data_IF_215816074136
#
_entry.id   IF_215816074136
#
_cell.length_a   1.000
_cell.length_b   1.000
_cell.length_c   1.000
_cell.angle_alpha   90.00
_cell.angle_beta   90.00
_cell.angle_gamma   90.00
#
_symmetry.space_group_name_H-M   'P 1'
#
loop_
_entity.id
_entity.type
_entity.pdbx_description
1 polymer ?
#
# COMPACT_ATOMS: atom_id res chain seq x y z
N UNK A 1 -1.34 12.16 -2.33
CA UNK A 1 -2.69 12.24 -1.14
C UNK A 1 -2.58 10.95 -0.35
N UNK A 2 -3.42 10.84 0.47
CA UNK A 2 -3.47 9.29 1.24
C UNK A 2 -3.84 8.73 1.32
N UNK A 3 -3.66 7.30 1.43
CA UNK A 3 -4.33 6.02 1.14
C UNK A 3 -4.22 5.17 2.43
N UNK A 4 -5.66 4.55 2.80
CA UNK A 4 -5.58 3.84 4.46
C UNK A 4 -5.48 1.87 3.72
N UNK A 5 -5.02 1.22 4.56
CA UNK A 5 -4.90 0.10 4.32
C UNK A 5 -4.25 -0.66 5.39
N UNK A 6 -4.94 -1.80 5.67
CA UNK A 6 -4.74 -2.45 6.52
C UNK A 6 -3.13 -3.33 6.65
N UNK A 7 -2.20 -3.54 7.50
CA UNK A 7 -0.76 -4.39 7.65
C UNK A 7 -1.42 -5.77 7.24
N UNK A 8 -1.20 -6.69 6.56
CA UNK A 8 -1.65 -8.19 6.42
C UNK A 8 -0.97 -9.32 7.40
N UNK A 9 0.50 -8.46 8.12
CA UNK A 9 0.49 -9.15 9.19
C UNK A 9 -0.21 -8.99 10.60
N UNK A 10 -0.15 -8.07 10.98
CA UNK A 10 -0.89 -7.57 12.33
C UNK A 10 -1.98 -7.01 12.08
N UNK A 11 -2.78 -6.71 11.27
CA UNK A 11 -3.88 -6.30 10.80
C UNK A 11 -4.26 -4.59 11.74
N UNK A 12 -2.71 -3.55 12.13
CA UNK A 12 -3.04 -3.13 12.24
C UNK A 12 -3.47 -1.67 11.00
N UNK A 13 -4.27 -0.41 11.21
CA UNK A 13 -3.83 0.42 10.35
C UNK A 13 -3.11 0.71 9.69
N UNK A 14 -2.85 1.40 8.71
CA UNK A 14 -1.26 1.98 7.89
C UNK A 14 -1.68 2.88 6.97
N UNK A 15 -1.01 3.94 6.58
CA UNK A 15 -1.39 4.92 5.49
C UNK A 15 0.09 4.98 4.73
N UNK A 16 -0.17 5.39 3.14
CA UNK A 16 0.89 6.34 2.10
C UNK A 16 0.41 6.73 1.55
N UNK A 17 1.92 8.10 1.36
CA UNK A 17 1.30 8.95 0.53
C UNK A 17 1.55 8.49 -1.05
N UNK A 18 0.55 8.86 -1.89
CA UNK A 18 0.37 8.33 -3.36
C UNK A 18 0.53 9.86 -4.27
N UNK A 19 1.40 10.05 -5.33
CA UNK A 19 1.24 10.63 -6.43
C UNK A 19 0.46 10.13 -7.53
N UNK A 20 -0.54 10.44 -7.99
CA UNK A 20 -1.14 9.83 -9.10
C UNK A 20 -0.26 10.19 -10.31
N UNK A 21 0.51 11.29 -10.39
CA UNK A 21 1.12 11.20 -11.55
C UNK A 21 2.05 10.15 -11.91
N UNK A 22 2.47 9.62 -10.69
CA UNK A 22 4.02 8.64 -11.10
C UNK A 22 3.54 7.52 -10.29
N UNK A 23 2.98 7.46 -9.35
CA UNK A 23 2.98 6.06 -8.35
C UNK A 23 1.82 4.78 -9.14
N UNK A 24 0.96 5.24 -10.03
CA UNK A 24 -0.49 4.81 -10.62
C UNK A 24 0.64 3.23 -11.03
N UNK A 25 0.69 1.90 -10.86
CA UNK A 25 1.12 0.95 -11.24
C UNK A 25 2.40 0.40 -11.26
N UNK A 26 2.67 1.42 -9.69
CA UNK A 26 3.71 1.06 -9.31
C UNK A 26 4.12 0.03 -8.41
N UNK A 27 4.68 -1.08 -8.05
CA UNK A 27 4.67 -2.12 -6.81
C UNK A 27 6.32 -1.50 -5.77
N UNK A 28 5.88 -1.34 -4.71
CA UNK A 28 6.72 -0.86 -3.78
C UNK A 28 6.65 -1.66 -2.49
N UNK A 29 7.45 -1.62 -2.09
CA UNK A 29 7.83 -2.57 -0.16
C UNK A 29 8.04 -1.13 0.38
N UNK A 30 7.21 -1.21 1.40
CA UNK A 30 7.10 -0.25 2.75
C UNK A 30 6.65 -1.38 4.22
N UNK A 31 7.42 -0.25 5.01
CA UNK A 31 7.35 -1.98 6.26
C UNK A 31 6.37 -1.12 7.23
N UNK A 32 5.89 -2.18 8.00
CA UNK A 32 4.43 -1.63 8.72
C UNK A 32 4.76 -0.88 10.19
N UNK A 33 4.09 0.35 10.34
CA UNK A 33 4.26 1.21 11.02
C UNK A 33 4.53 0.72 12.65
N UNK A 34 3.82 -0.78 12.77
CA UNK A 34 3.63 -0.73 14.23
C UNK A 34 4.20 -2.00 14.40
N UNK A 35 4.56 -3.19 13.26
CA UNK A 35 4.97 -4.32 13.42
C UNK A 35 6.75 -4.66 12.37
N UNK A 36 7.04 -3.03 12.04
CA UNK A 36 7.91 -3.42 11.15
C UNK A 36 8.49 -4.69 10.54
N UNK A 37 7.01 -5.13 9.39
CA UNK A 37 7.36 -6.26 8.53
C UNK A 37 6.96 -5.71 7.06
N UNK A 38 7.83 -6.22 6.48
CA UNK A 38 7.58 -5.54 4.80
C UNK A 38 6.38 -5.47 4.08
N UNK A 39 6.14 -4.68 3.93
CA UNK A 39 4.22 -5.05 2.87
C UNK A 39 4.50 -4.74 1.54
N UNK A 40 4.30 -5.74 0.43
CA UNK A 40 4.57 -5.24 -0.49
C UNK A 40 3.07 -4.49 -1.53
N UNK A 41 2.78 -3.06 -1.74
CA UNK A 41 2.05 -2.28 -2.02
C UNK A 41 1.88 -2.00 -3.88
N UNK A 42 0.62 -2.65 -3.80
CA UNK A 42 0.47 -2.25 -5.50
C UNK A 42 -0.68 -0.84 -5.53
N UNK A 43 -0.48 -0.15 -6.42
CA UNK A 43 -1.31 1.47 -6.02
C UNK A 43 -1.94 1.16 -8.06
N UNK A 44 -3.17 1.44 -7.62
CA UNK A 44 -4.00 1.07 -8.93
C UNK A 44 -5.00 2.00 -9.44
N UNK A 45 -5.46 2.54 -11.07
CA UNK A 45 -6.33 2.93 -10.59
C UNK A 45 -7.97 2.31 -11.77
N UNK A 46 -8.94 2.71 -11.32
CA UNK A 46 -10.20 1.98 -11.58
C UNK A 46 -10.97 3.13 -11.50
N UNK A 47 -12.16 3.41 -12.81
CA UNK A 47 -12.95 4.54 -12.69
C UNK A 47 -12.55 6.06 -12.20
N UNK A 48 -11.80 6.01 -12.04
CA UNK A 48 -10.90 7.48 -11.36
C UNK A 48 -10.67 7.07 -9.91
N UNK A 49 -10.67 6.41 -9.28
CA UNK A 49 -10.58 6.18 -7.94
C UNK A 49 -9.25 5.30 -7.84
N UNK A 50 -8.42 5.85 -6.96
CA UNK A 50 -7.04 4.85 -6.51
C UNK A 50 -7.44 4.17 -5.48
N UNK A 51 -6.61 2.83 -5.81
CA UNK A 51 -6.47 1.87 -4.80
C UNK A 51 -5.33 1.64 -4.34
N UNK A 52 -5.19 1.12 -3.48
CA UNK A 52 -3.86 0.34 -2.82
C UNK A 52 -3.90 -1.18 -2.47
N UNK A 53 -3.57 -2.10 -2.81
CA UNK A 53 -3.26 -3.66 -2.59
C UNK A 53 -2.13 -3.77 -1.47
N UNK A 54 -2.67 -4.35 -0.18
CA UNK A 54 -1.66 -4.46 0.50
C UNK A 54 -1.52 -5.88 0.45
N UNK A 55 -0.02 -7.03 0.70
CA UNK A 55 0.44 -8.18 0.20
C UNK A 55 1.74 -8.67 1.06
N UNK A 56 1.27 -9.70 1.38
CA UNK A 56 2.89 -10.18 2.23
C UNK A 56 3.48 -10.14 1.05
N UNK A 57 5.20 -10.07 1.13
CA UNK A 57 5.96 -10.03 0.28
C UNK A 57 6.39 -11.31 -0.77
N UNK A 58 6.20 -12.53 -0.07
CA UNK A 58 6.51 -13.51 -0.20
C UNK A 58 5.00 -14.64 -0.54
N UNK A 59 4.17 -13.98 -0.48
CA UNK A 59 2.79 -14.52 -1.52
C UNK A 59 2.72 -14.68 -2.78
#
# INVERSE_FOLDING_TARGET
>A
MFLSFGCPYCMAPNSIEVDPAYDIDQQMIQDCEVCCQPIELLITEHDQQIYVDAKQEWE
#
